data_IF_202976287214
#
_entry.id   IF_202976287214
#
_cell.length_a   1.000
_cell.length_b   1.000
_cell.length_c   1.000
_cell.angle_alpha   90.00
_cell.angle_beta   90.00
_cell.angle_gamma   90.00
#
_symmetry.space_group_name_H-M   'P 1'
#
loop_
_entity.id
_entity.type
_entity.pdbx_description
1 polymer ?
#
# COMPACT_ATOMS: atom_id res chain seq x y z
N UNK A 1 -1.36 17.35 -8.13
CA UNK A 1 -0.60 16.34 -8.54
C UNK A 1 -0.08 15.39 -7.43
N UNK A 2 -0.34 13.85 -7.42
CA UNK A 2 0.72 13.56 -6.60
C UNK A 2 1.89 12.79 -6.66
N UNK A 3 2.77 13.34 -6.00
CA UNK A 3 4.34 13.24 -6.68
C UNK A 3 5.16 12.22 -5.82
N UNK A 4 4.68 12.08 -4.36
CA UNK A 4 5.44 10.93 -3.66
C UNK A 4 4.28 9.91 -2.93
N UNK A 5 5.46 8.92 -3.21
CA UNK A 5 4.15 7.68 -2.21
C UNK A 5 5.53 7.30 -1.24
N UNK A 6 4.52 6.90 -0.30
CA UNK A 6 5.54 6.31 1.01
C UNK A 6 5.21 4.78 1.31
N UNK A 7 6.29 3.92 1.63
CA UNK A 7 5.43 2.49 2.47
C UNK A 7 5.90 2.81 4.02
N UNK A 8 5.21 1.53 4.38
CA UNK A 8 5.71 1.48 6.00
C UNK A 8 5.33 -0.12 6.05
N UNK A 9 6.64 -0.37 5.87
CA UNK A 9 7.00 -1.95 5.69
C UNK A 9 7.53 -2.37 4.37
N UNK A 10 8.56 -2.49 4.20
CA UNK A 10 9.32 -3.38 2.99
C UNK A 10 9.40 -4.98 3.09
N UNK A 11 8.37 -5.87 3.40
CA UNK A 11 7.74 -7.11 3.37
C UNK A 11 7.75 -7.59 1.50
N UNK A 12 7.84 -8.69 1.08
CA UNK A 12 7.88 -9.54 0.00
C UNK A 12 6.78 -8.19 -0.73
N UNK A 13 5.60 -8.16 -0.47
CA UNK A 13 4.34 -7.53 -1.13
C UNK A 13 5.04 -5.81 -1.36
N UNK A 14 5.21 -5.24 -0.26
CA UNK A 14 5.84 -3.68 -0.34
C UNK A 14 6.95 -4.15 -1.60
N UNK A 15 7.85 -4.66 -1.41
CA UNK A 15 9.09 -4.64 -2.59
C UNK A 15 8.28 -4.31 -3.57
N UNK A 16 7.81 -5.54 -4.14
CA UNK A 16 7.02 -6.23 -5.31
C UNK A 16 6.54 -5.04 -5.79
N UNK A 17 5.70 -3.82 -4.71
CA UNK A 17 4.88 -2.67 -5.26
C UNK A 17 6.07 -1.62 -5.84
N UNK A 18 6.67 -1.50 -4.56
CA UNK A 18 8.13 -0.95 -4.96
C UNK A 18 9.00 -0.77 -6.64
N UNK A 19 9.09 -1.76 -6.32
CA UNK A 19 9.74 -2.62 -7.72
C UNK A 19 9.06 -2.09 -9.15
N UNK A 20 7.19 -2.39 -9.01
CA UNK A 20 6.87 -1.94 -10.13
C UNK A 20 6.91 -0.38 -10.25
N UNK A 21 6.61 0.06 -9.10
CA UNK A 21 6.38 1.79 -9.55
C UNK A 21 7.86 2.50 -9.62
N UNK A 22 8.76 1.75 -9.06
CA UNK A 22 10.36 2.46 -9.77
C UNK A 22 10.29 2.24 -11.58
N UNK A 23 10.05 0.66 -11.78
CA UNK A 23 11.02 0.05 -12.98
C UNK A 23 9.88 1.54 -14.00
N UNK A 24 8.59 1.59 -13.82
CA UNK A 24 7.48 2.48 -14.18
C UNK A 24 7.43 4.14 -14.11
N UNK A 25 8.46 4.52 -13.31
CA UNK A 25 8.49 5.78 -12.76
C UNK A 25 7.09 6.00 -12.70
N UNK A 26 6.19 5.65 -12.34
CA UNK A 26 4.44 5.57 -11.41
C UNK A 26 4.93 7.27 -10.62
N UNK A 27 6.04 7.54 -9.49
CA UNK A 27 6.13 8.65 -8.98
C UNK A 27 7.19 9.04 -8.85
N UNK A 28 7.52 10.33 -8.67
CA UNK A 28 9.00 11.02 -8.68
C UNK A 28 9.51 10.98 -7.97
N UNK A 29 9.35 10.53 -6.50
CA UNK A 29 9.83 9.99 -4.90
C UNK A 29 9.38 8.92 -4.32
N UNK A 30 10.11 8.14 -4.14
CA UNK A 30 9.95 6.81 -3.59
C UNK A 30 10.20 7.02 -1.81
N UNK A 31 9.24 6.98 -1.02
CA UNK A 31 10.00 6.67 0.74
C UNK A 31 9.78 5.15 0.94
N UNK A 32 10.45 4.78 1.38
CA UNK A 32 10.12 3.74 2.44
C UNK A 32 10.74 3.30 3.94
N UNK A 33 10.14 3.06 4.89
CA UNK A 33 10.24 2.13 6.36
C UNK A 33 10.29 1.15 6.27
N UNK A 34 11.26 0.74 7.03
CA UNK A 34 11.43 -0.64 7.39
C UNK A 34 12.25 -0.68 8.95
N UNK A 35 11.81 -1.93 9.93
CA UNK A 35 12.60 -1.98 10.81
C UNK A 35 14.16 -2.81 10.93
N UNK A 36 14.11 -3.13 9.65
CA UNK A 36 15.58 -3.83 9.52
C UNK A 36 16.12 -2.77 8.06
N UNK A 37 17.66 -2.22 8.46
CA UNK A 37 18.28 -1.44 8.16
C UNK A 37 18.86 -2.10 6.34
N UNK A 38 19.05 -3.26 6.47
CA UNK A 38 19.37 -4.31 5.29
C UNK A 38 18.05 -4.08 3.86
N UNK A 39 17.41 -4.41 4.38
CA UNK A 39 16.14 -4.10 3.13
C UNK A 39 15.81 -2.71 2.87
N UNK A 40 16.61 -1.46 3.83
CA UNK A 40 16.38 -0.35 3.40
C UNK A 40 17.66 -0.01 2.31
N UNK A 41 18.79 -0.71 2.40
CA UNK A 41 20.02 -0.42 1.86
C UNK A 41 19.76 -1.43 0.09
N UNK A 42 19.25 -2.57 0.35
CA UNK A 42 19.09 -3.17 -0.86
C UNK A 42 17.97 -2.39 -1.76
N UNK A 43 16.35 -2.11 -1.61
CA UNK A 43 15.83 -0.85 -1.85
C UNK A 43 16.67 0.37 -2.45
N UNK A 44 17.43 0.80 -1.12
CA UNK A 44 17.96 2.17 -2.16
C UNK A 44 19.06 1.89 -2.91
N UNK A 45 19.82 1.00 -2.92
CA UNK A 45 20.96 0.31 -4.00
C UNK A 45 20.20 0.33 -5.38
N UNK A 46 18.91 -0.65 -5.26
CA UNK A 46 18.54 -1.05 -6.53
C UNK A 46 17.84 -0.02 -7.32
N UNK A 47 16.64 0.92 -6.29
CA UNK A 47 15.99 1.55 -7.01
C UNK A 47 16.72 3.38 -6.91
N UNK A 48 17.41 3.31 -6.00
CA UNK A 48 17.06 5.29 -5.56
C UNK A 48 16.58 5.56 -4.65
N UNK A 49 15.61 4.92 -3.92
CA UNK A 49 14.41 5.15 -2.79
C UNK A 49 14.89 5.84 -1.99
N UNK A 50 14.23 7.01 -1.40
CA UNK A 50 15.00 7.82 0.18
C UNK A 50 14.14 6.80 1.39
N UNK A 51 15.10 6.42 2.30
CA UNK A 51 14.93 5.33 3.08
C UNK A 51 14.94 6.02 4.73
N UNK A 52 14.15 5.74 5.67
CA UNK A 52 14.05 6.21 6.70
C UNK A 52 13.89 4.81 7.28
N UNK A 53 14.36 4.74 8.82
CA UNK A 53 13.76 3.53 10.05
C UNK A 53 13.07 4.47 10.75
N UNK A 54 12.30 6.02 10.50
CA UNK A 54 11.08 6.90 11.75
C UNK A 54 9.94 6.44 10.67
N UNK A 55 9.29 6.06 10.65
CA UNK A 55 7.66 5.88 10.24
C UNK A 55 7.26 7.24 9.99
N UNK A 56 7.01 8.23 11.09
CA UNK A 56 6.86 9.63 10.45
C UNK A 56 7.40 10.48 9.71
N UNK A 57 8.75 10.37 9.37
CA UNK A 57 9.71 10.80 8.51
C UNK A 57 8.79 10.44 6.83
N UNK A 58 8.71 9.36 6.60
CA UNK A 58 8.09 8.66 5.50
C UNK A 58 6.30 8.99 5.42
N UNK A 59 5.48 9.21 6.88
CA UNK A 59 4.73 9.77 6.55
C UNK A 59 4.49 10.83 6.25
N UNK A 60 4.76 11.78 6.82
CA UNK A 60 5.16 13.30 6.20
C UNK A 60 5.71 13.52 5.28
N UNK A 61 6.28 12.94 4.08
CA UNK A 61 6.72 13.30 2.81
C UNK A 61 5.62 12.59 1.62
N UNK A 62 4.79 12.07 2.09
CA UNK A 62 4.18 11.25 1.45
C UNK A 62 2.66 11.79 1.35
N UNK A 63 2.85 12.07 0.03
CA UNK A 63 1.05 11.95 -1.06
C UNK A 63 0.11 10.84 -0.69
N UNK A 64 1.09 9.74 -0.78
CA UNK A 64 -0.06 8.40 -0.88
C UNK A 64 0.69 7.78 -0.46
N UNK A 65 0.16 7.03 0.95
CA UNK A 65 1.24 5.97 2.12
C UNK A 65 0.60 4.48 2.29
N UNK A 66 1.51 3.99 1.95
CA UNK A 66 1.15 2.26 1.63
C UNK A 66 1.31 1.30 2.99
N UNK A 67 0.34 1.15 3.57
CA UNK A 67 0.48 0.64 4.68
C UNK A 67 0.83 -1.01 4.60
N UNK A 68 2.08 -1.40 4.60
CA UNK A 68 2.16 -2.82 3.85
C UNK A 68 3.09 -3.49 5.04
N UNK A 69 2.67 -3.51 6.71
CA UNK A 69 2.79 -3.91 7.55
C UNK A 69 1.72 -5.76 8.02
N UNK A 70 2.39 -5.89 8.39
CA UNK A 70 1.11 -6.99 8.99
C UNK A 70 0.14 -6.68 9.71
N UNK A 71 -1.85 -7.23 9.40
CA UNK A 71 -2.74 -6.79 10.28
C UNK A 71 -2.61 -6.38 11.69
N UNK A 72 -2.13 -7.06 12.51
CA UNK A 72 -1.52 -7.02 14.24
C UNK A 72 -0.75 -5.62 14.80
N UNK A 73 -0.01 -4.89 13.07
CA UNK A 73 0.47 -3.85 13.35
C UNK A 73 -0.13 -2.44 13.23
N UNK A 74 -1.31 -2.99 12.83
CA UNK A 74 -1.90 -1.60 12.07
C UNK A 74 -2.20 -0.58 13.15
N UNK A 75 -2.43 -0.95 14.31
CA UNK A 75 -3.20 0.26 15.08
C UNK A 75 -2.26 0.79 15.92
N UNK A 76 -0.98 0.11 16.46
CA UNK A 76 0.26 0.67 16.92
C UNK A 76 1.13 1.65 15.50
N UNK A 77 0.80 1.21 14.53
CA UNK A 77 1.59 2.57 13.10
C UNK A 77 1.05 3.31 13.05
N UNK A 78 -0.54 2.80 13.06
CA UNK A 78 -1.58 4.56 12.27
C UNK A 78 -1.14 5.05 13.67
N UNK A 79 -1.29 4.92 15.05
CA UNK A 79 -0.92 5.93 16.17
C UNK A 79 0.33 6.67 16.12
N UNK A 80 1.43 5.80 16.14
CA UNK A 80 2.50 6.83 15.49
C UNK A 80 2.75 7.67 14.85
N UNK A 81 1.95 7.10 13.05
CA UNK A 81 2.42 8.50 12.37
C UNK A 81 0.85 9.31 12.00
N UNK A 82 -0.46 8.96 12.67
CA UNK A 82 -1.50 9.87 12.66
C UNK A 82 -1.54 11.36 12.35
N UNK A 83 -0.54 11.67 13.30
CA UNK A 83 -0.38 13.52 13.63
C UNK A 83 0.83 13.82 12.77
N UNK A 84 1.23 13.04 11.72
CA UNK A 84 2.43 13.31 10.84
C UNK A 84 2.50 13.40 9.57
N UNK A 85 1.03 12.36 8.95
CA UNK A 85 0.71 12.43 7.87
C UNK A 85 0.23 13.71 7.14
N UNK A 86 0.05 13.77 5.85
CA UNK A 86 -0.72 15.22 5.14
C UNK A 86 -1.73 15.21 5.40
N UNK A 87 -2.17 16.37 5.12
CA UNK A 87 -3.83 16.71 5.14
C UNK A 87 -4.83 16.02 4.26
N UNK A 88 -3.99 15.78 2.93
CA UNK A 88 -4.52 15.41 1.93
C UNK A 88 -4.07 14.42 1.14
N UNK A 89 -3.63 13.07 2.42
CA UNK A 89 -2.53 11.76 2.30
C UNK A 89 -4.11 10.46 1.78
N UNK A 90 -3.43 10.19 0.93
CA UNK A 90 -4.17 8.67 0.55
C UNK A 90 -3.75 7.57 1.30
N UNK A 91 -4.56 6.70 2.01
CA UNK A 91 -4.52 5.57 3.07
C UNK A 91 -4.13 4.66 2.11
N UNK A 92 -3.31 3.41 1.77
CA UNK A 92 -3.65 2.90 0.69
C UNK A 92 -3.62 1.21 2.13
N UNK A 93 -4.34 0.33 2.16
CA UNK A 93 -4.25 -0.76 3.08
C UNK A 93 -4.67 -1.96 2.21
N UNK A 94 -3.35 -2.37 2.52
CA UNK A 94 -3.54 -4.19 1.88
C UNK A 94 -3.42 -5.28 2.62
N UNK A 95 -3.37 -5.18 4.06
CA UNK A 95 -3.61 -6.01 4.81
C UNK A 95 -5.01 -6.80 4.27
N UNK A 96 -4.44 -8.36 4.56
CA UNK A 96 -6.14 -8.79 4.67
C UNK A 96 -6.60 -8.95 6.42
N UNK A 97 -8.25 -8.35 6.39
CA UNK A 97 -9.04 -8.65 7.57
C UNK A 97 -9.07 -7.54 8.00
N UNK A 98 -8.53 -6.35 7.46
CA UNK A 98 -8.72 -4.52 7.72
C UNK A 98 -9.65 -4.14 6.88
N UNK A 99 -10.28 -3.14 7.04
CA UNK A 99 -11.35 -2.76 6.62
C UNK A 99 -11.19 -1.52 6.22
N UNK A 100 -11.94 -0.76 5.71
CA UNK A 100 -11.65 1.01 5.17
C UNK A 100 -12.13 1.57 7.00
N UNK A 101 -12.85 1.06 7.48
CA UNK A 101 -13.70 1.09 8.70
C UNK A 101 -12.54 1.39 9.96
N UNK A 102 -12.06 0.49 9.86
CA UNK A 102 -11.03 0.01 10.95
C UNK A 102 -9.76 1.08 10.65
N UNK A 103 -9.37 1.49 9.59
CA UNK A 103 -8.11 2.13 9.45
C UNK A 103 -8.79 3.85 9.54
N UNK A 104 -9.96 4.21 9.08
CA UNK A 104 -10.54 5.05 9.60
C UNK A 104 -10.67 5.68 11.19
N UNK A 105 -11.34 4.41 11.62
CA UNK A 105 -10.95 4.60 13.43
C UNK A 105 -9.92 4.61 13.87
N UNK A 106 -9.04 3.73 13.85
CA UNK A 106 -7.27 3.56 14.27
C UNK A 106 -6.93 5.25 13.74
N UNK A 107 -7.17 6.08 12.73
CA UNK A 107 -6.90 7.16 12.53
C UNK A 107 -7.39 8.24 13.65
N UNK A 108 -9.05 7.84 13.82
CA UNK A 108 -9.83 8.41 14.45
C UNK A 108 -9.86 10.44 14.04
N UNK A 109 -10.31 10.43 12.64
CA UNK A 109 -10.27 10.86 11.67
C UNK A 109 -10.71 11.08 9.92
N UNK A 110 -11.28 11.99 9.46
CA UNK A 110 -11.78 11.72 8.23
C UNK A 110 -10.28 11.74 7.55
N UNK A 111 -10.20 10.68 6.76
CA UNK A 111 -9.08 10.58 5.82
C UNK A 111 -9.20 9.49 4.90
N UNK A 112 -8.42 9.56 3.77
CA UNK A 112 -9.10 8.73 1.90
C UNK A 112 -8.54 7.60 3.02
N UNK A 113 -9.14 6.60 2.60
CA UNK A 113 -8.77 5.31 2.49
C UNK A 113 -8.91 4.03 1.21
N UNK A 114 -7.94 3.67 0.82
CA UNK A 114 -8.28 3.07 -0.30
C UNK A 114 -7.68 1.47 0.18
N UNK A 115 -8.95 0.63 -0.06
CA UNK A 115 -8.40 -0.63 0.49
C UNK A 115 -7.88 -1.63 -0.79
N UNK A 116 -6.67 -2.78 -0.40
CA UNK A 116 -6.04 -3.05 -2.02
C UNK A 116 -5.99 -4.46 -1.18
N UNK A 117 -6.14 -5.54 -1.96
CA UNK A 117 -5.84 -6.80 -2.33
C UNK A 117 -5.22 -7.16 -3.64
N UNK A 118 -4.14 -6.78 -3.44
CA UNK A 118 -2.87 -7.89 -4.67
C UNK A 118 -2.39 -8.99 -4.09
N UNK A 119 -1.55 -9.58 -5.13
CA UNK A 119 -1.69 -11.04 -4.87
C UNK A 119 -0.62 -11.50 -5.58
N UNK A 120 0.16 -12.73 -5.08
CA UNK A 120 2.18 -13.14 -5.14
C UNK A 120 2.13 -12.68 -6.27
N UNK A 121 2.01 -13.19 -7.70
CA UNK A 121 2.41 -13.14 -8.90
C UNK A 121 2.91 -11.24 -9.26
N UNK A 122 2.70 -10.12 -8.08
CA UNK A 122 3.09 -8.95 -8.07
C UNK A 122 4.58 -9.37 -8.13
N UNK A 123 5.48 -10.35 -7.55
CA UNK A 123 6.78 -10.66 -7.61
C UNK A 123 7.31 -10.69 -8.79
N UNK A 124 6.51 -10.81 -9.72
CA UNK A 124 7.31 -10.94 -11.55
C UNK A 124 6.37 -10.15 -11.81
N UNK A 125 5.42 -8.89 -11.86
CA UNK A 125 4.74 -7.92 -12.49
C UNK A 125 3.99 -8.62 -13.00
N UNK A 126 3.05 -9.43 -12.57
CA UNK A 126 1.93 -10.27 -13.36
C UNK A 126 0.67 -10.42 -11.93
N UNK A 127 0.37 -9.53 -11.22
CA UNK A 127 -0.54 -9.10 -10.29
C UNK A 127 -1.83 -9.34 -10.95
N UNK A 128 -2.97 -9.62 -10.01
CA UNK A 128 -4.43 -9.23 -10.40
C UNK A 128 -4.37 -8.60 -9.04
N UNK A 129 -5.13 -7.45 -8.80
CA UNK A 129 -5.54 -6.74 -7.42
C UNK A 129 -7.12 -6.27 -7.49
N UNK A 130 -7.51 -6.83 -6.26
CA UNK A 130 -8.94 -6.03 -6.53
C UNK A 130 -8.70 -4.64 -5.33
N UNK A 131 -9.15 -3.36 -5.63
CA UNK A 131 -9.47 -2.33 -5.24
C UNK A 131 -10.75 -1.67 -4.55
N UNK A 132 -10.84 -1.42 -3.31
CA UNK A 132 -12.26 -0.73 -3.25
C UNK A 132 -12.20 0.67 -2.22
N UNK A 133 -12.77 1.88 -2.56
CA UNK A 133 -12.61 3.22 -2.38
C UNK A 133 -13.25 4.00 -1.64
N UNK A 134 -12.69 4.05 -0.44
CA UNK A 134 -13.91 5.44 0.35
C UNK A 134 -14.64 6.02 -0.14
N UNK A 135 -15.79 7.14 -0.01
CA UNK A 135 -16.49 8.07 -0.35
C UNK A 135 -15.73 9.16 -0.32
N UNK A 136 -14.52 9.63 0.49
CA UNK A 136 -13.78 10.80 0.26
C UNK A 136 -12.61 10.95 -0.96
N UNK A 137 -12.57 9.63 -1.90
CA UNK A 137 -11.28 9.19 -2.45
C UNK A 137 -12.38 10.02 -3.99
N UNK A 138 -11.13 10.92 -4.46
CA UNK A 138 -11.77 11.29 -5.90
C UNK A 138 -11.60 11.11 -6.76
N UNK A 139 -12.27 11.43 -8.15
CA UNK A 139 -11.69 10.13 -9.17
C UNK A 139 -10.13 10.88 -9.65
N UNK A 140 -9.47 11.62 -9.48
CA UNK A 140 -8.49 12.00 -9.86
C UNK A 140 -7.43 10.92 -8.87
N UNK A 141 -7.71 10.87 -7.35
CA UNK A 141 -7.05 9.85 -6.54
C UNK A 141 -7.27 8.94 -6.93
N UNK A 142 -8.50 7.93 -7.41
CA UNK A 142 -8.80 6.54 -7.79
C UNK A 142 -7.68 6.29 -9.34
N UNK A 143 -7.73 7.49 -10.04
CA UNK A 143 -6.93 7.49 -10.90
C UNK A 143 -5.05 6.99 -11.00
N UNK A 144 -4.88 7.62 -10.24
CA UNK A 144 -3.79 7.72 -9.16
C UNK A 144 -3.36 6.47 -9.05
N UNK A 145 -3.88 6.16 -7.89
CA UNK A 145 -3.82 4.55 -7.37
C UNK A 145 -3.57 3.26 -8.25
N UNK A 146 -5.16 3.45 -9.24
CA UNK A 146 -5.19 2.84 -9.70
C UNK A 146 -3.66 2.29 -11.07
N UNK A 147 -3.12 3.59 -11.18
CA UNK A 147 -1.90 3.50 -11.55
C UNK A 147 -0.71 3.02 -11.02
N UNK A 148 -0.74 2.90 -9.65
CA UNK A 148 0.08 2.10 -9.33
C UNK A 148 0.18 0.73 -9.16
N UNK A 149 -1.27 0.24 -9.18
CA UNK A 149 -1.52 -1.20 -9.11
C UNK A 149 -0.99 -1.61 -10.55
N UNK A 150 -1.52 -0.83 -11.64
CA UNK A 150 -1.36 -1.72 -12.91
C UNK A 150 0.39 -1.03 -13.24
N UNK A 151 0.73 -1.07 -12.42
CA UNK A 151 2.54 -0.68 -12.83
C UNK A 151 3.13 -1.71 -12.22
N UNK A 152 2.34 -2.95 -11.60
CA UNK A 152 2.98 -4.10 -11.59
C UNK A 152 1.88 -5.43 -11.86
N UNK A 153 0.96 -5.48 -12.31
CA UNK A 153 -0.20 -6.34 -12.52
C UNK A 153 -1.23 -5.36 -13.40
N UNK A 154 -2.78 -6.20 -13.15
CA UNK A 154 -3.83 -5.46 -13.59
C UNK A 154 -4.64 -4.96 -12.17
N UNK A 155 -6.10 -4.11 -12.37
CA UNK A 155 -5.86 -4.20 -10.80
C UNK A 155 -7.85 -3.53 -11.45
N UNK A 156 -8.82 -4.24 -10.98
CA UNK A 156 -10.26 -4.27 -10.93
C UNK A 156 -10.83 -3.54 -9.35
N UNK A 157 -11.49 -2.85 -9.70
CA UNK A 157 -12.91 -1.91 -8.86
C UNK A 157 -13.98 -3.04 -8.73
N UNK A 158 -13.84 -3.49 -7.19
CA UNK A 158 -14.78 -3.95 -6.63
C UNK A 158 -15.71 -3.24 -5.22
N UNK A 159 -16.61 -3.63 -4.66
CA UNK A 159 -17.01 -3.43 -3.52
C UNK A 159 -16.37 -3.74 -2.49
N UNK A 160 -16.14 -3.43 -1.32
CA UNK A 160 -15.57 -3.55 -0.25
C UNK A 160 -16.07 -5.05 0.32
N UNK A 161 -17.23 -5.14 0.47
CA UNK A 161 -17.97 -6.41 1.10
C UNK A 161 -17.46 -7.89 0.02
N UNK A 162 -16.82 -7.62 -1.17
CA UNK A 162 -16.23 -8.72 -1.58
C UNK A 162 -14.77 -8.96 -1.14
N UNK A 163 -14.34 -8.11 -0.66
CA UNK A 163 -12.90 -8.40 -0.50
C UNK A 163 -12.44 -9.61 0.43
N UNK A 164 -13.05 -9.74 1.19
CA UNK A 164 -12.99 -11.16 2.01
C UNK A 164 -13.27 -12.47 1.02
N UNK A 165 -13.78 -12.91 -0.15
CA UNK A 165 -13.87 -13.47 -1.11
C UNK A 165 -12.57 -13.58 -2.22
N UNK A 166 -12.42 -12.13 -2.56
CA UNK A 166 -10.95 -11.95 -2.96
C UNK A 166 -9.94 -12.43 -2.40
N UNK A 167 -9.91 -12.25 -1.06
CA UNK A 167 -8.54 -12.63 0.03
C UNK A 167 -8.28 -14.19 -0.38
N UNK A 168 -9.73 -14.60 -0.17
CA UNK A 168 -9.74 -16.09 -0.40
C UNK A 168 -9.44 -16.88 -1.16
N UNK A 169 -10.06 -16.34 -2.40
CA UNK A 169 -9.35 -17.01 -3.76
C UNK A 169 -8.21 -16.63 -4.39
N UNK A 170 -8.12 -15.24 -4.25
CA UNK A 170 -6.82 -14.97 -5.42
C UNK A 170 -5.59 -14.48 -3.95
N UNK A 171 -5.42 -14.54 -2.52
CA UNK A 171 -4.46 -14.08 -2.06
C UNK A 171 -3.77 -14.95 -1.32
N UNK A 172 -4.52 -15.82 -0.43
CA UNK A 172 -4.01 -16.85 -0.06
C UNK A 172 -4.38 -18.71 -0.14
N UNK A 173 -5.33 -19.48 -0.84
CA UNK A 173 -5.67 -20.41 -1.33
C UNK A 173 -5.39 -21.15 -2.51
N UNK A 174 -4.89 -20.23 -3.54
CA UNK A 174 -4.49 -20.90 -4.75
C UNK A 174 -3.48 -22.39 -4.29
N UNK A 175 -2.92 -22.74 -3.76
CA UNK A 175 -2.05 -23.50 -3.47
C UNK A 175 -2.86 -24.87 -2.51
N UNK A 176 -3.69 -24.24 -1.93
CA UNK A 176 -4.92 -25.51 -0.96
C UNK A 176 -5.60 -25.73 -1.89
N UNK A 177 -5.75 -25.24 -3.15
CA UNK A 177 -6.98 -25.44 -3.79
C UNK A 177 -6.81 -26.85 -5.12
N UNK A 178 -5.59 -26.52 -5.09
CA UNK A 178 -4.56 -27.54 -6.17
C UNK A 178 -4.08 -28.98 -5.63
N UNK A 179 -4.34 -29.44 -4.82
CA UNK A 179 -3.97 -30.46 -3.78
C UNK A 179 -4.76 -31.46 -3.94
#
# INVERSE_FOLDING_TARGET
MKETIGFIGAGNMGKAMIEGICQNHVFNTVWVCDHHQENLDVLHEKYGVETSLDEKTVAQNSDVLVLSVKPKHYPKVIETIKNSVKSDVIIVDIAAGVTILDVKTYFGKDIKVIKAMPNTPALVLSAMSAISFDDLVTEEDKVCVQSIFNSFGKCEVVEETMMDAVTSVSAVSYTHLRA
#
